data_IF_684368567597
#
_entry.id   IF_684368567597
#
_cell.length_a   1.000
_cell.length_b   1.000
_cell.length_c   1.000
_cell.angle_alpha   90.00
_cell.angle_beta   90.00
_cell.angle_gamma   90.00
#
_symmetry.space_group_name_H-M   'P 1'
#
loop_
_entity.id
_entity.type
_entity.pdbx_description
1 polymer ?
#
# COMPACT_ATOMS: atom_id res chain seq x y z
N UNK A 1 -23.53 21.19 -65.53
CA UNK A 1 -22.96 20.06 -65.49
C UNK A 1 -23.29 18.90 -64.00
N UNK A 2 -23.52 20.26 -62.85
CA UNK A 2 -23.34 19.23 -61.39
C UNK A 2 -24.82 18.46 -60.96
N UNK A 3 -26.02 19.11 -61.43
CA UNK A 3 -26.98 18.05 -61.73
C UNK A 3 -26.98 16.42 -61.85
N UNK A 4 -25.83 16.08 -62.85
CA UNK A 4 -26.26 15.06 -63.59
C UNK A 4 -25.05 14.30 -62.91
N UNK A 5 -23.75 14.55 -61.75
CA UNK A 5 -22.98 13.71 -61.30
C UNK A 5 -23.61 13.50 -59.90
N UNK A 6 -24.62 14.00 -59.31
CA UNK A 6 -25.30 13.77 -58.02
C UNK A 6 -25.67 12.63 -58.12
N UNK A 7 -27.04 12.71 -59.08
CA UNK A 7 -27.99 11.42 -59.34
C UNK A 7 -27.06 10.39 -60.06
N UNK A 8 -25.81 9.81 -60.50
CA UNK A 8 -24.92 9.29 -60.68
C UNK A 8 -24.59 8.37 -59.63
N UNK A 9 -23.83 9.24 -58.19
CA UNK A 9 -23.27 8.94 -57.26
C UNK A 9 -24.29 8.37 -56.04
N UNK A 10 -25.73 8.93 -56.47
CA UNK A 10 -26.68 8.35 -55.30
C UNK A 10 -27.20 6.95 -55.69
N UNK A 11 -27.64 6.56 -56.88
CA UNK A 11 -27.44 5.58 -57.44
C UNK A 11 -26.81 4.49 -57.86
N UNK A 12 -25.36 4.91 -57.55
CA UNK A 12 -24.46 3.87 -57.87
C UNK A 12 -24.35 3.15 -55.96
N UNK A 13 -24.48 4.17 -54.77
CA UNK A 13 -24.49 4.00 -53.42
C UNK A 13 -25.94 2.67 -53.41
N UNK A 14 -26.90 3.28 -53.99
CA UNK A 14 -27.91 2.09 -53.69
C UNK A 14 -27.76 1.06 -54.21
N UNK A 15 -26.85 0.80 -55.11
CA UNK A 15 -26.99 -0.52 -55.87
C UNK A 15 -25.69 -1.35 -54.82
N UNK A 16 -24.64 -0.46 -54.52
CA UNK A 16 -23.57 -0.84 -53.45
C UNK A 16 -24.30 -1.44 -51.82
N UNK A 17 -25.40 -0.94 -51.69
CA UNK A 17 -26.09 -1.34 -50.64
C UNK A 17 -27.24 -2.18 -50.03
N UNK A 18 -27.84 -2.47 -51.46
CA UNK A 18 -28.50 -3.43 -51.96
C UNK A 18 -27.89 -5.27 -52.19
N UNK A 19 -26.47 -4.95 -52.67
CA UNK A 19 -25.84 -6.59 -52.86
C UNK A 19 -25.20 -6.99 -51.80
N UNK A 20 -24.86 -5.74 -50.62
CA UNK A 20 -24.31 -6.22 -49.61
C UNK A 20 -25.54 -7.01 -48.51
N UNK A 21 -26.78 -6.26 -48.41
CA UNK A 21 -27.48 -6.55 -47.72
C UNK A 21 -28.53 -8.03 -48.20
N UNK A 22 -28.41 -8.30 -49.58
CA UNK A 22 -28.88 -9.63 -49.53
C UNK A 22 -27.88 -10.56 -49.74
N UNK A 23 -26.41 -10.69 -49.72
CA UNK A 23 -25.21 -11.25 -49.42
C UNK A 23 -24.89 -12.06 -47.59
N UNK A 24 -25.36 -10.83 -47.26
CA UNK A 24 -25.40 -10.76 -45.50
C UNK A 24 -26.41 -11.79 -45.03
N UNK A 25 -27.75 -11.23 -45.73
CA UNK A 25 -28.98 -12.25 -45.68
C UNK A 25 -29.30 -13.34 -46.24
N UNK A 26 -28.14 -14.14 -47.09
CA UNK A 26 -28.26 -15.53 -47.69
C UNK A 26 -27.18 -16.62 -46.35
N UNK A 27 -26.32 -15.56 -46.04
CA UNK A 27 -25.06 -16.27 -45.64
C UNK A 27 -25.32 -15.92 -44.00
N UNK A 28 -26.53 -15.43 -43.61
CA UNK A 28 -26.88 -15.91 -41.99
C UNK A 28 -28.22 -16.74 -42.02
N UNK A 29 -28.71 -17.01 -42.91
CA UNK A 29 -29.74 -17.68 -43.03
C UNK A 29 -29.68 -19.54 -43.17
N UNK A 30 -28.55 -19.45 -43.39
CA UNK A 30 -27.90 -20.87 -43.58
C UNK A 30 -27.08 -21.50 -42.42
N UNK A 31 -26.99 -21.01 -41.51
CA UNK A 31 -26.39 -21.48 -40.14
C UNK A 31 -27.09 -21.38 -38.79
N UNK A 32 -27.91 -22.43 -38.68
CA UNK A 32 -28.17 -22.50 -36.90
C UNK A 32 -29.51 -22.09 -36.82
N UNK A 33 -30.23 -23.50 -36.26
CA UNK A 33 -31.53 -23.38 -35.62
C UNK A 33 -31.30 -22.70 -33.92
N UNK A 34 -32.00 -21.73 -33.93
CA UNK A 34 -32.20 -21.08 -32.66
C UNK A 34 -33.52 -21.50 -31.77
N UNK A 35 -33.11 -23.20 -31.00
CA UNK A 35 -33.78 -23.27 -29.82
C UNK A 35 -32.74 -23.62 -29.06
N UNK A 36 -32.93 -22.97 -27.64
CA UNK A 36 -32.32 -23.58 -26.22
C UNK A 36 -31.14 -22.33 -25.73
N UNK A 37 -30.51 -20.99 -26.31
CA UNK A 37 -29.22 -20.39 -25.73
C UNK A 37 -29.86 -19.27 -25.05
N UNK A 38 -30.74 -18.47 -24.59
CA UNK A 38 -31.34 -17.49 -23.69
C UNK A 38 -30.89 -17.71 -22.23
N UNK A 39 -31.22 -18.73 -21.75
CA UNK A 39 -31.10 -19.35 -20.36
C UNK A 39 -29.71 -19.72 -19.62
N UNK A 40 -28.80 -19.84 -20.84
CA UNK A 40 -27.54 -20.29 -20.45
C UNK A 40 -26.50 -19.67 -20.02
N UNK A 41 -26.69 -18.15 -21.14
CA UNK A 41 -25.73 -17.30 -21.19
C UNK A 41 -25.88 -16.33 -20.28
N UNK A 42 -27.36 -16.32 -19.11
CA UNK A 42 -27.71 -15.26 -18.77
C UNK A 42 -27.33 -16.46 -16.91
N UNK A 43 -27.88 -17.78 -16.64
CA UNK A 43 -27.34 -18.64 -16.27
C UNK A 43 -25.30 -18.87 -15.89
N UNK A 44 -24.93 -18.77 -17.05
CA UNK A 44 -23.58 -18.73 -16.95
C UNK A 44 -22.90 -17.08 -16.18
N UNK A 45 -23.52 -16.14 -16.51
CA UNK A 45 -23.31 -14.34 -16.01
C UNK A 45 -23.99 -14.91 -14.43
N UNK A 46 -24.58 -15.13 -14.19
CA UNK A 46 -25.31 -15.41 -13.07
C UNK A 46 -24.32 -16.41 -11.91
N UNK A 47 -24.24 -17.50 -12.83
CA UNK A 47 -22.52 -18.44 -11.83
C UNK A 47 -21.69 -18.29 -11.97
N UNK A 48 -21.22 -16.87 -12.59
CA UNK A 48 -20.02 -16.91 -12.32
C UNK A 48 -19.69 -15.80 -11.59
N UNK A 49 -21.15 -14.73 -11.38
CA UNK A 49 -21.32 -13.94 -10.51
C UNK A 49 -21.50 -14.21 -9.02
N UNK A 50 -21.59 -15.48 -9.20
CA UNK A 50 -22.11 -16.05 -7.68
C UNK A 50 -20.87 -16.89 -7.50
N UNK A 51 -20.51 -17.67 -8.02
CA UNK A 51 -19.11 -18.00 -7.76
C UNK A 51 -17.80 -16.90 -7.09
N UNK A 52 -18.04 -16.04 -8.15
CA UNK A 52 -17.06 -14.53 -7.88
C UNK A 52 -17.45 -13.99 -6.77
N UNK A 53 -18.59 -13.95 -6.49
CA UNK A 53 -19.14 -13.33 -4.87
C UNK A 53 -18.98 -14.40 -3.70
N UNK A 54 -19.14 -15.64 -3.77
CA UNK A 54 -18.22 -16.69 -2.83
C UNK A 54 -17.50 -16.57 -2.97
N UNK A 55 -16.24 -16.70 -3.74
CA UNK A 55 -14.75 -16.41 -3.51
C UNK A 55 -14.55 -15.40 -3.08
N UNK A 56 -15.09 -14.02 -2.89
CA UNK A 56 -14.69 -12.97 -2.46
C UNK A 56 -15.10 -13.06 -0.80
N UNK A 57 -16.32 -13.72 -0.71
CA UNK A 57 -16.69 -13.51 0.59
C UNK A 57 -16.17 -14.44 1.49
N UNK A 58 -15.12 -15.79 1.00
CA UNK A 58 -14.47 -16.23 1.35
C UNK A 58 -12.79 -15.41 1.89
N UNK A 59 -12.35 -14.65 1.30
CA UNK A 59 -11.65 -13.34 1.47
C UNK A 59 -11.30 -12.61 2.43
N UNK A 60 -13.16 -12.43 3.40
CA UNK A 60 -13.50 -11.12 4.04
C UNK A 60 -13.58 -12.11 5.35
N UNK A 61 -13.06 -11.36 6.63
CA UNK A 61 -13.70 -12.13 7.64
C UNK A 61 -13.55 -10.57 9.29
N UNK A 62 -14.88 -10.84 9.66
CA UNK A 62 -14.86 -10.37 10.75
C UNK A 62 -14.64 -10.87 12.04
N UNK A 63 -13.66 -12.07 11.87
CA UNK A 63 -13.44 -12.93 12.80
C UNK A 63 -14.12 -14.38 13.21
N UNK A 64 -15.13 -14.64 12.05
CA UNK A 64 -15.62 -15.81 11.90
C UNK A 64 -14.43 -16.94 11.02
N UNK A 65 -13.40 -16.25 10.29
CA UNK A 65 -12.49 -16.64 9.66
C UNK A 65 -10.81 -16.37 10.01
N UNK A 66 -10.21 -17.51 10.18
CA UNK A 66 -8.63 -17.11 10.30
C UNK A 66 -7.63 -17.08 9.00
N UNK A 67 -6.94 -16.23 8.75
CA UNK A 67 -6.18 -15.52 7.70
C UNK A 67 -4.64 -16.26 8.32
N UNK A 68 -4.49 -15.67 8.80
CA UNK A 68 -2.80 -16.20 9.51
C UNK A 68 -2.71 -17.44 10.01
N UNK A 69 -2.53 -18.27 9.98
CA UNK A 69 -2.61 -19.49 11.14
C UNK A 69 -0.71 -19.39 11.54
N UNK A 70 -1.01 -18.78 12.68
CA UNK A 70 0.10 -19.52 13.67
C UNK A 70 0.48 -20.42 14.72
N UNK A 71 1.15 -19.80 15.84
CA UNK A 71 1.68 -21.21 16.69
C UNK A 71 0.32 -21.33 18.09
N UNK A 72 -0.39 -20.52 18.22
CA UNK A 72 -1.73 -20.44 18.73
C UNK A 72 -3.11 -20.73 17.79
N UNK A 73 -2.81 -21.26 16.52
CA UNK A 73 -3.94 -21.56 15.79
C UNK A 73 -5.00 -22.00 16.39
N UNK A 74 -4.91 -22.86 16.96
CA UNK A 74 -5.85 -23.94 17.98
C UNK A 74 -6.86 -22.73 18.10
N UNK A 75 -6.53 -22.09 19.53
CA UNK A 75 -7.26 -20.37 20.08
C UNK A 75 -7.93 -20.06 18.90
N UNK A 76 -7.01 -19.21 18.10
CA UNK A 76 -7.78 -18.41 17.02
C UNK A 76 -8.93 -19.00 16.57
N UNK A 77 -8.92 -20.58 16.02
CA UNK A 77 -9.80 -21.34 15.18
C UNK A 77 -11.09 -20.93 16.03
N UNK A 78 -10.88 -21.78 17.34
CA UNK A 78 -11.78 -21.59 18.65
C UNK A 78 -12.85 -20.49 18.70
N UNK A 79 -11.47 -19.54 18.60
CA UNK A 79 -12.34 -17.88 18.54
C UNK A 79 -13.53 -17.61 17.44
N UNK A 80 -12.49 -18.13 16.26
CA UNK A 80 -13.16 -17.82 15.09
C UNK A 80 -14.81 -18.71 14.98
N UNK A 81 -14.78 -19.95 15.26
CA UNK A 81 -15.72 -20.78 15.25
C UNK A 81 -17.01 -20.19 16.67
N UNK A 82 -16.63 -19.71 17.59
CA UNK A 82 -17.45 -18.84 18.52
C UNK A 82 -18.22 -17.61 18.09
N UNK A 83 -17.20 -16.84 17.27
CA UNK A 83 -17.26 -15.88 16.51
C UNK A 83 -18.82 -16.32 15.64
N UNK A 84 -18.85 -16.91 14.94
CA UNK A 84 -19.32 -17.32 13.95
C UNK A 84 -20.84 -17.93 14.63
N UNK A 85 -20.90 -18.63 15.69
CA UNK A 85 -21.47 -18.99 16.08
C UNK A 85 -22.19 -17.74 17.59
N UNK A 86 -22.05 -16.76 17.15
CA UNK A 86 -22.47 -15.42 18.02
C UNK A 86 -22.31 -15.47 19.50
N UNK A 87 -21.12 -16.60 19.99
CA UNK A 87 -20.37 -16.91 21.59
C UNK A 87 -19.55 -16.06 21.94
N UNK A 88 -19.48 -14.38 21.89
CA UNK A 88 -18.77 -13.51 22.17
C UNK A 88 -17.73 -13.92 23.33
N UNK A 89 -18.86 -14.53 24.30
CA UNK A 89 -17.91 -14.64 25.80
C UNK A 89 -16.80 -15.90 25.42
N UNK A 90 -17.29 -17.31 24.63
CA UNK A 90 -16.03 -17.89 24.17
C UNK A 90 -14.81 -17.73 23.19
N UNK A 91 -15.47 -16.70 22.35
CA UNK A 91 -14.62 -15.73 21.23
C UNK A 91 -13.55 -15.18 22.42
N UNK A 92 -13.80 -13.78 23.08
CA UNK A 92 -13.28 -13.39 24.02
C UNK A 92 -12.09 -14.45 24.94
N UNK A 93 -12.63 -14.93 25.54
CA UNK A 93 -11.77 -16.37 26.30
C UNK A 93 -10.44 -16.90 25.30
N UNK A 94 -11.11 -17.24 24.37
CA UNK A 94 -10.12 -18.01 23.03
C UNK A 94 -9.02 -16.94 22.66
N UNK A 95 -9.71 -15.74 22.19
CA UNK A 95 -8.54 -14.66 21.36
C UNK A 95 -8.00 -14.26 22.73
N UNK A 96 -8.42 -14.24 23.92
CA UNK A 96 -7.62 -13.59 24.64
C UNK A 96 -6.20 -14.47 25.66
N UNK A 97 -6.40 -16.20 25.27
CA UNK A 97 -5.70 -17.37 25.16
C UNK A 97 -4.58 -17.00 24.10
N UNK A 98 -4.97 -16.94 23.45
CA UNK A 98 -4.06 -16.67 22.10
C UNK A 98 -2.85 -15.48 22.00
N UNK A 99 -3.42 -14.50 22.44
CA UNK A 99 -2.83 -13.26 22.73
C UNK A 99 -1.53 -13.42 23.78
N UNK A 100 -2.44 -13.97 24.50
CA UNK A 100 -1.10 -14.57 26.08
C UNK A 100 0.01 -15.39 25.51
N UNK A 101 -0.38 -16.51 24.41
CA UNK A 101 0.71 -17.15 23.83
C UNK A 101 1.19 -16.23 23.17
N UNK A 102 0.86 -15.44 22.10
CA UNK A 102 1.28 -14.77 21.03
C UNK A 102 1.12 -13.66 20.89
N UNK A 103 1.37 -12.62 21.88
CA UNK A 103 1.17 -11.46 22.46
C UNK A 103 0.85 -10.22 20.82
N UNK A 104 1.60 -10.87 19.90
CA UNK A 104 1.98 -9.75 18.68
C UNK A 104 1.97 -10.15 17.40
N UNK A 105 -0.10 -10.86 18.00
CA UNK A 105 -0.61 -11.38 16.51
C UNK A 105 -1.57 -10.33 16.11
N UNK A 106 -1.79 -9.38 15.57
CA UNK A 106 -2.73 -8.56 15.20
C UNK A 106 -3.90 -8.51 14.45
N UNK A 107 -4.18 -10.03 14.28
CA UNK A 107 -5.57 -10.31 13.43
C UNK A 107 -6.16 -11.28 14.75
N UNK A 108 -5.36 -11.49 15.69
CA UNK A 108 -6.24 -12.31 17.44
C UNK A 108 -6.52 -10.69 18.23
N UNK A 109 -5.78 -10.15 18.02
CA UNK A 109 -6.19 -8.13 18.47
C UNK A 109 -7.47 -7.90 17.92
N UNK A 110 -7.42 -7.26 16.55
CA UNK A 110 -8.49 -7.40 16.00
C UNK A 110 -9.58 -8.04 16.40
N UNK A 111 -9.71 -9.18 16.20
CA UNK A 111 -10.86 -10.28 16.51
C UNK A 111 -11.23 -10.34 17.72
N UNK A 112 -10.87 -10.17 18.82
CA UNK A 112 -10.88 -10.11 20.24
C UNK A 112 -11.49 -8.62 20.07
N UNK A 113 -10.99 -8.07 19.51
CA UNK A 113 -11.97 -6.60 20.32
C UNK A 113 -13.31 -6.19 19.30
N UNK A 114 -13.14 -6.99 18.31
CA UNK A 114 -14.55 -7.61 17.15
C UNK A 114 -15.57 -8.24 18.52
N UNK A 115 -15.05 -9.36 19.02
CA UNK A 115 -15.66 -9.79 20.06
C UNK A 115 -16.07 -9.35 20.81
N UNK A 116 -15.49 -8.24 21.85
CA UNK A 116 -16.14 -7.28 22.88
C UNK A 116 -16.88 -6.37 22.56
N UNK A 117 -16.93 -6.39 21.86
CA UNK A 117 -17.88 -5.39 20.68
C UNK A 117 -19.53 -6.08 20.41
N UNK A 118 -19.04 -7.67 20.13
CA UNK A 118 -20.65 -8.33 20.24
C UNK A 118 -21.77 -7.13 18.87
N UNK A 119 -23.37 -7.50 19.64
CA UNK A 119 -23.72 -6.68 19.00
C UNK A 119 -23.95 -5.36 19.05
N UNK A 120 -23.39 -4.50 19.90
CA UNK A 120 -22.99 -3.39 19.87
C UNK A 120 -22.95 -2.72 19.05
N UNK A 121 -23.70 -1.12 19.21
CA UNK A 121 -23.42 0.13 17.93
C UNK A 121 -22.04 0.25 17.84
N UNK A 122 -21.49 0.52 16.07
CA UNK A 122 -20.20 0.58 15.85
C UNK A 122 -20.36 1.29 15.08
N UNK A 123 -19.07 1.50 14.02
CA UNK A 123 -18.84 1.88 12.76
C UNK A 123 -18.15 0.62 12.39
N UNK A 124 -17.74 0.26 10.88
CA UNK A 124 -17.20 -0.62 10.63
C UNK A 124 -16.35 -0.11 9.21
N UNK A 125 -14.89 -0.17 9.44
CA UNK A 125 -14.37 -0.62 8.32
C UNK A 125 -13.53 -1.81 7.83
N UNK A 126 -12.54 -1.55 6.88
CA UNK A 126 -12.03 -3.17 6.20
C UNK A 126 -10.82 -2.63 5.63
N UNK A 127 -9.77 -3.90 6.42
CA UNK A 127 -8.65 -3.48 5.94
C UNK A 127 -8.42 -4.71 4.71
N UNK A 128 -7.56 -3.93 3.53
CA UNK A 128 -7.85 -4.72 2.41
C UNK A 128 -6.62 -4.91 1.76
N UNK A 129 -5.48 -5.93 2.31
CA UNK A 129 -4.19 -6.45 2.65
C UNK A 129 -4.07 -7.81 2.12
N UNK A 130 -2.52 -8.19 1.58
CA UNK A 130 -2.40 -9.46 1.43
C UNK A 130 -1.52 -10.00 2.87
N UNK A 131 -1.95 -11.08 3.10
CA UNK A 131 -2.01 -12.25 4.03
C UNK A 131 -1.08 -13.25 3.18
N UNK A 132 -0.20 -13.37 3.45
CA UNK A 132 0.57 -14.68 2.90
C UNK A 132 0.69 -15.62 3.96
N UNK A 133 1.18 -16.76 3.73
CA UNK A 133 0.87 -17.82 4.72
C UNK A 133 2.04 -17.94 6.01
N UNK A 134 2.63 -16.84 6.02
CA UNK A 134 3.69 -16.86 7.45
C UNK A 134 3.43 -15.86 7.81
N UNK A 135 3.04 -16.23 9.50
CA UNK A 135 2.42 -15.91 10.10
C UNK A 135 3.24 -14.46 11.34
N UNK A 136 4.01 -14.68 11.10
CA UNK A 136 5.34 -13.79 11.35
C UNK A 136 6.11 -12.70 11.35
N UNK A 137 6.07 -12.28 9.86
CA UNK A 137 7.11 -11.76 8.93
C UNK A 137 6.28 -10.99 7.74
N UNK A 138 5.00 -11.30 7.71
CA UNK A 138 4.62 -10.66 6.19
C UNK A 138 4.39 -8.56 6.54
N UNK A 139 4.27 -8.16 5.48
CA UNK A 139 3.72 -6.77 5.11
C UNK A 139 2.18 -6.43 5.77
N UNK A 140 1.68 -7.64 5.21
CA UNK A 140 0.35 -7.29 5.72
C UNK A 140 0.04 -7.56 7.25
N UNK A 141 0.89 -8.41 7.82
CA UNK A 141 0.73 -7.94 9.70
C UNK A 141 1.58 -7.26 9.75
N UNK A 142 2.63 -6.46 9.54
CA UNK A 142 3.23 -5.32 9.83
C UNK A 142 1.69 -3.92 10.23
N UNK A 143 1.15 -4.21 8.67
CA UNK A 143 -0.23 -3.54 8.66
C UNK A 143 -1.31 -3.23 9.73
N UNK A 144 -1.24 -4.45 9.77
CA UNK A 144 -2.51 -5.07 10.56
C UNK A 144 -2.50 -4.65 12.07
N UNK A 145 -0.94 -4.51 12.69
CA UNK A 145 -0.73 -4.12 13.84
C UNK A 145 -0.92 -2.80 13.92
N UNK A 146 -0.57 -1.84 13.12
CA UNK A 146 -1.23 -0.12 13.09
C UNK A 146 -2.64 -0.16 13.38
N UNK A 147 -3.41 -1.09 12.61
CA UNK A 147 -5.07 -0.74 12.42
C UNK A 147 -5.38 -1.45 14.09
N UNK A 148 -4.80 -2.44 14.37
CA UNK A 148 -5.46 -2.97 15.62
C UNK A 148 -4.79 -2.73 16.98
N UNK A 149 -3.78 -1.34 16.84
CA UNK A 149 -3.52 -0.62 17.71
C UNK A 149 -4.17 0.40 17.80
N UNK A 150 -4.57 1.44 17.25
CA UNK A 150 -5.84 2.25 16.64
C UNK A 150 -7.35 1.75 17.40
N UNK A 151 -7.25 0.52 17.18
CA UNK A 151 -8.58 -0.13 17.33
C UNK A 151 -8.85 -0.33 18.66
N UNK A 152 -7.87 -0.92 19.50
CA UNK A 152 -7.77 -1.21 20.81
C UNK A 152 -7.84 0.14 21.65
N UNK A 153 -7.24 1.34 21.61
CA UNK A 153 -7.21 2.22 21.93
C UNK A 153 -8.59 3.16 21.71
N UNK A 154 -8.96 2.87 20.57
CA UNK A 154 -10.23 4.19 20.72
C UNK A 154 -11.59 3.23 21.20
N UNK A 155 -11.64 2.15 21.14
CA UNK A 155 -12.38 1.12 21.93
C UNK A 155 -12.35 1.02 23.74
N UNK A 156 -11.23 0.68 23.59
CA UNK A 156 -11.04 1.24 25.08
C UNK A 156 -10.92 2.34 26.18
N UNK A 157 -10.71 3.40 25.23
CA UNK A 157 -10.38 4.16 25.38
C UNK A 157 -11.94 5.42 25.51
N UNK A 158 -12.89 5.44 24.70
CA UNK A 158 -13.88 6.75 24.52
C UNK A 158 -14.88 6.00 23.52
N UNK A 159 -14.72 4.94 22.65
CA UNK A 159 -15.85 4.76 21.62
C UNK A 159 -15.62 6.34 20.47
N UNK A 160 -16.08 5.92 19.25
CA UNK A 160 -16.53 7.13 18.53
C UNK A 160 -17.84 7.76 18.80
N UNK A 161 -18.25 8.26 19.03
CA UNK A 161 -19.46 9.24 19.80
C UNK A 161 -20.39 8.35 20.10
N UNK A 162 -19.54 6.84 20.93
CA UNK A 162 -20.47 6.20 21.43
C UNK A 162 -20.40 5.31 21.24
N UNK A 163 -19.72 4.88 19.52
CA UNK A 163 -19.93 3.51 18.83
C UNK A 163 -18.77 3.01 18.81
N UNK A 164 -18.27 1.95 18.71
CA UNK A 164 -17.08 1.34 18.43
C UNK A 164 -16.71 1.09 17.30
N UNK A 165 -15.16 0.90 16.79
CA UNK A 165 -14.80 0.68 15.85
C UNK A 165 -14.85 -0.97 15.77
N UNK A 166 -15.51 -1.18 14.86
CA UNK A 166 -15.43 -3.01 14.36
C UNK A 166 -14.56 -3.12 13.16
N UNK A 167 -13.73 -3.53 12.94
CA UNK A 167 -12.31 -4.05 11.48
C UNK A 167 -12.35 -5.37 11.05
N UNK A 168 -12.92 -4.76 9.68
CA UNK A 168 -12.55 -6.40 9.08
C UNK A 168 -11.30 -6.64 8.20
N UNK A 169 -10.73 -7.83 8.05
CA UNK A 169 -9.49 -8.34 7.37
C UNK A 169 -10.20 -8.46 5.85
N UNK A 170 -9.35 -8.27 4.85
CA UNK A 170 -9.74 -8.78 3.36
C UNK A 170 -8.62 -9.31 3.09
N UNK A 171 -7.94 -9.95 3.31
CA UNK A 171 -7.12 -11.25 1.77
C UNK A 171 -7.00 -10.98 0.69
N UNK A 172 -6.24 -9.67 -0.14
CA UNK A 172 -6.12 -9.41 -1.24
C UNK A 172 -4.93 -10.43 -1.92
N UNK A 173 -4.19 -11.23 -1.26
CA UNK A 173 -3.29 -11.82 -1.94
C UNK A 173 -1.87 -10.74 -2.95
N UNK A 174 -2.08 -9.72 -2.54
CA UNK A 174 -1.49 -8.03 -3.31
C UNK A 174 -1.80 -8.49 -4.69
N UNK A 175 -2.67 -8.97 -5.31
CA UNK A 175 -2.97 -9.35 -6.49
C UNK A 175 -4.68 -7.50 -7.39
N UNK A 176 -3.91 -6.88 -8.02
CA UNK A 176 -4.72 -5.67 -7.99
C UNK A 176 -6.32 -6.64 -8.78
N UNK A 177 -6.86 -7.48 -9.33
CA UNK A 177 -8.10 -8.09 -9.56
C UNK A 177 -8.74 -8.39 -8.37
N UNK A 178 -7.93 -9.14 -7.58
CA UNK A 178 -8.52 -9.58 -6.26
C UNK A 178 -8.97 -8.34 -5.20
N UNK A 179 -8.05 -7.19 -5.21
CA UNK A 179 -8.32 -5.81 -4.69
C UNK A 179 -9.68 -5.31 -5.25
N UNK A 180 -9.34 -5.46 -6.73
CA UNK A 180 -10.83 -4.82 -7.41
C UNK A 180 -12.56 -5.63 -6.84
N UNK A 181 -12.38 -6.65 -7.10
CA UNK A 181 -13.62 -7.65 -6.78
C UNK A 181 -13.73 -7.45 -5.26
N UNK A 182 -13.04 -7.30 -4.23
CA UNK A 182 -12.94 -7.09 -2.89
C UNK A 182 -13.77 -5.73 -2.65
N UNK A 183 -13.23 -4.32 -3.15
CA UNK A 183 -13.55 -3.39 -3.37
C UNK A 183 -15.43 -2.82 -3.90
N UNK A 184 -15.50 -4.06 -5.03
CA UNK A 184 -16.62 -4.51 -5.35
C UNK A 184 -17.42 -4.61 -4.37
N UNK A 185 -17.55 -5.86 -3.69
CA UNK A 185 -18.06 -6.15 -2.46
C UNK A 185 -18.34 -4.81 -1.31
N UNK A 186 -17.35 -4.34 -1.46
CA UNK A 186 -17.21 -3.42 -0.06
C UNK A 186 -18.14 -2.04 -0.40
N UNK A 187 -18.47 -1.82 -1.40
CA UNK A 187 -18.95 -0.80 -2.15
C UNK A 187 -20.42 -0.74 -1.78
N UNK A 188 -20.84 -1.87 -1.94
CA UNK A 188 -21.92 -2.73 -2.01
C UNK A 188 -22.86 -2.58 -0.37
N UNK A 189 -21.74 -2.75 0.47
CA UNK A 189 -22.25 -3.01 1.64
C UNK A 189 -21.99 -1.57 2.50
N UNK A 190 -23.46 -0.84 3.29
CA UNK A 190 -23.05 0.31 3.39
C UNK A 190 -23.00 0.61 4.88
N UNK A 191 -22.82 -0.51 5.66
CA UNK A 191 -22.44 -0.56 6.95
C UNK A 191 -20.41 -0.38 7.22
N UNK A 192 -20.08 -0.52 5.89
CA UNK A 192 -18.29 -0.09 5.44
C UNK A 192 -18.41 0.89 4.91
N UNK A 193 -18.15 1.94 5.99
CA UNK A 193 -17.62 3.57 5.77
C UNK A 193 -16.17 3.53 5.55
N UNK A 194 -15.32 3.19 5.62
CA UNK A 194 -13.85 3.02 5.11
C UNK A 194 -13.07 2.11 4.86
N UNK A 195 -11.98 1.99 4.03
CA UNK A 195 -11.68 1.00 4.11
C UNK A 195 -9.88 1.20 4.64
N UNK A 196 -8.94 0.75 4.54
CA UNK A 196 -7.25 0.47 4.74
C UNK A 196 -6.61 -0.32 3.46
N UNK A 197 -6.49 0.34 2.63
CA UNK A 197 -6.37 -0.11 1.08
C UNK A 197 -5.12 0.71 0.32
N UNK A 198 -4.06 -0.54 -0.54
CA UNK A 198 -3.81 -1.21 -0.28
C UNK A 198 -2.15 -1.35 0.13
N UNK A 199 -1.70 -2.51 -0.20
CA UNK A 199 -0.05 -2.65 0.23
C UNK A 199 0.64 -2.35 -1.23
N UNK A 200 0.15 -2.55 -2.45
CA UNK A 200 0.67 -2.28 -3.36
C UNK A 200 -0.11 -0.82 -4.52
N UNK A 201 0.63 -0.14 -5.19
CA UNK A 201 0.24 1.29 -6.06
C UNK A 201 -0.93 0.65 -6.91
N UNK A 202 -0.40 -0.68 -7.58
CA UNK A 202 -1.00 -1.04 -8.60
C UNK A 202 -2.54 -1.59 -8.43
N UNK A 203 -2.59 -2.58 -6.66
CA UNK A 203 -4.07 -2.94 -6.35
C UNK A 203 -4.45 -1.75 -6.02
N UNK A 204 -3.90 -0.65 -5.21
CA UNK A 204 -4.36 0.45 -5.09
C UNK A 204 -5.22 1.10 -6.19
N UNK A 205 -4.98 1.29 -7.09
CA UNK A 205 -4.82 2.19 -8.00
C UNK A 205 -6.24 1.26 -9.11
N UNK A 206 -5.80 0.42 -9.07
CA UNK A 206 -7.55 -0.81 -9.47
C UNK A 206 -8.24 -1.00 -8.80
N UNK A 207 -8.56 -0.99 -7.36
CA UNK A 207 -9.29 -1.24 -6.13
C UNK A 207 -9.99 0.61 -6.42
N UNK A 208 -9.00 1.31 -6.44
CA UNK A 208 -9.71 3.04 -6.51
C UNK A 208 -10.49 3.25 -6.96
N UNK A 209 -10.55 2.44 -8.26
CA UNK A 209 -11.41 2.99 -9.50
C UNK A 209 -13.10 2.89 -8.84
N UNK A 210 -12.71 1.36 -8.05
CA UNK A 210 -13.80 1.08 -7.76
C UNK A 210 -14.59 1.63 -6.26
N UNK A 211 -13.87 1.81 -5.44
CA UNK A 211 -13.84 2.88 -4.37
C UNK A 211 -14.54 4.07 -4.41
N UNK A 212 -13.60 4.51 -5.39
CA UNK A 212 -14.40 6.23 -6.05
C UNK A 212 -15.82 6.07 -6.69
N UNK A 213 -16.10 5.11 -7.44
CA UNK A 213 -17.48 5.19 -7.93
C UNK A 213 -18.55 4.45 -6.94
N UNK A 214 -17.65 3.84 -5.77
CA UNK A 214 -18.70 3.57 -4.62
C UNK A 214 -18.93 4.88 -3.28
N UNK A 215 -18.25 5.56 -3.65
CA UNK A 215 -18.32 6.86 -2.69
C UNK A 215 -17.31 6.59 -1.46
N UNK A 216 -16.71 5.39 -1.70
CA UNK A 216 -16.09 4.65 -0.19
C UNK A 216 -14.55 5.17 -0.26
N UNK A 217 -14.27 5.92 1.18
CA UNK A 217 -12.46 6.53 1.43
C UNK A 217 -11.84 5.03 1.52
N UNK A 218 -10.90 4.94 0.71
CA UNK A 218 -9.75 3.98 1.22
C UNK A 218 -8.22 4.93 1.10
N UNK A 219 -7.56 4.85 2.44
CA UNK A 219 -6.82 4.95 2.70
C UNK A 219 -5.31 4.54 2.81
N UNK A 220 -4.20 4.68 2.13
CA UNK A 220 -3.54 3.14 1.59
C UNK A 220 -2.07 4.15 2.99
N UNK A 221 -1.73 2.76 3.68
CA UNK A 221 -0.56 3.47 4.52
C UNK A 221 1.11 3.08 3.48
N UNK A 222 0.82 2.29 1.92
CA UNK A 222 2.09 1.66 1.89
C UNK A 222 1.88 2.36 0.37
N UNK A 223 1.33 2.83 -0.43
CA UNK A 223 1.25 3.17 -2.07
C UNK A 223 2.01 4.37 -2.39
N UNK A 224 2.90 4.05 -2.58
CA UNK A 224 3.86 5.62 -2.55
C UNK A 224 4.03 6.11 -4.37
N UNK A 225 3.55 5.83 -5.08
CA UNK A 225 3.62 5.81 -6.67
C UNK A 225 3.01 7.04 -7.00
N UNK A 226 4.24 7.84 -7.68
CA UNK A 226 3.12 9.24 -8.06
C UNK A 226 1.88 9.64 -8.85
N UNK A 227 1.49 8.22 -9.34
CA UNK A 227 0.15 7.65 -10.03
C UNK A 227 -0.89 7.72 -9.22
N UNK A 228 -0.96 8.08 -7.78
CA UNK A 228 -1.93 7.75 -6.99
C UNK A 228 -2.58 9.56 -6.64
N UNK A 229 -1.20 10.17 -7.02
CA UNK A 229 -1.74 12.06 -6.33
C UNK A 229 -2.35 12.21 -7.40
N UNK A 230 -3.50 13.02 -7.35
CA UNK A 230 -4.58 13.65 -7.92
C UNK A 230 -5.57 12.52 -8.34
N UNK A 231 -5.42 11.24 -8.29
CA UNK A 231 -6.19 10.01 -9.20
C UNK A 231 -7.98 10.28 -8.78
N UNK A 232 -7.89 10.28 -7.19
CA UNK A 232 -9.48 10.13 -7.38
C UNK A 232 -10.02 10.96 -6.06
N UNK A 233 -10.69 11.50 -5.56
CA UNK A 233 -11.21 12.45 -4.27
C UNK A 233 -11.36 11.78 -3.19
N UNK A 234 -11.43 10.28 -3.48
CA UNK A 234 -11.80 9.12 -2.17
C UNK A 234 -10.89 8.25 -1.44
N UNK A 235 -9.21 8.83 -2.72
CA UNK A 235 -8.19 7.65 -2.37
C UNK A 235 -7.24 8.36 -1.51
N UNK A 236 -6.78 8.54 -0.06
CA UNK A 236 -5.50 9.18 0.19
C UNK A 236 -4.68 7.88 0.36
N UNK A 237 -3.45 8.52 1.04
CA UNK A 237 -2.41 7.90 1.30
C UNK A 237 -1.55 8.89 2.53
N UNK A 238 -1.62 7.27 3.69
CA UNK A 238 -0.14 8.14 4.74
C UNK A 238 1.19 8.15 4.38
N UNK A 239 1.22 7.09 3.77
CA UNK A 239 3.03 6.91 3.05
C UNK A 239 2.94 8.66 2.03
N UNK A 240 4.40 8.91 2.38
CA UNK A 240 4.58 9.54 1.41
C UNK A 240 5.04 9.50 -0.12
N UNK A 241 4.20 10.40 -1.09
CA UNK A 241 4.64 10.21 -2.57
C UNK A 241 6.06 9.49 -2.58
N UNK A 242 6.44 9.39 -3.53
CA UNK A 242 7.59 8.92 -4.80
C UNK A 242 8.18 10.64 -4.85
N UNK A 243 7.39 11.85 -5.35
CA UNK A 243 7.80 12.70 -5.73
C UNK A 243 8.07 13.37 -4.47
N UNK A 244 8.21 13.44 -3.26
CA UNK A 244 8.18 14.39 -2.44
C UNK A 244 9.79 13.37 -1.68
N UNK A 245 9.63 12.21 -1.92
CA UNK A 245 10.84 11.45 -1.23
C UNK A 245 12.15 11.62 -2.07
N UNK A 246 12.02 11.45 -4.02
CA UNK A 246 13.24 11.95 -4.12
C UNK A 246 13.71 13.43 -4.75
N UNK A 247 12.65 14.22 -4.24
CA UNK A 247 12.81 15.79 -3.84
C UNK A 247 13.83 15.87 -2.92
N UNK A 248 13.35 15.28 -1.51
CA UNK A 248 13.81 15.13 -0.95
C UNK A 248 15.69 14.64 -0.66
N UNK A 249 15.65 13.57 -1.23
CA UNK A 249 17.13 12.91 -1.69
C UNK A 249 18.07 13.42 -2.76
N UNK A 250 17.13 14.54 -3.35
CA UNK A 250 18.00 15.02 -4.85
C UNK A 250 18.31 16.50 -4.21
N UNK A 251 17.95 16.96 -3.19
CA UNK A 251 18.03 18.28 -2.79
C UNK A 251 19.15 18.09 -1.70
N UNK A 252 19.10 16.89 -0.85
CA UNK A 252 19.97 16.50 0.50
C UNK A 252 21.31 16.22 -0.53
N UNK A 253 21.25 15.68 -1.61
CA UNK A 253 22.40 15.42 -2.68
C UNK A 253 23.20 16.52 -3.54
N UNK A 254 23.13 17.94 -3.75
CA UNK A 254 22.93 18.68 -4.11
C UNK A 254 23.09 19.88 -3.32
N UNK A 255 22.66 20.04 -1.96
CA UNK A 255 22.66 20.87 -1.29
C UNK A 255 23.31 20.44 0.30
N UNK A 256 23.30 19.37 0.71
CA UNK A 256 23.51 18.80 1.80
C UNK A 256 25.21 18.10 1.17
N UNK A 257 25.38 17.49 0.53
CA UNK A 257 26.28 16.30 -0.08
C UNK A 257 27.07 17.67 -0.84
N UNK A 258 26.80 18.63 -1.39
CA UNK A 258 27.47 19.53 -2.38
C UNK A 258 28.25 18.60 -4.18
N UNK A 259 26.99 17.32 -3.95
CA UNK A 259 27.52 16.54 -5.69
C UNK A 259 26.28 16.63 -6.10
N UNK A 260 26.21 16.86 -7.98
CA UNK A 260 25.95 16.60 -8.66
C UNK A 260 25.54 15.77 -9.68
N UNK A 261 26.55 14.83 -9.62
CA UNK A 261 26.30 13.82 -10.45
C UNK A 261 26.11 12.22 -10.02
N UNK A 262 25.25 11.31 -10.22
CA UNK A 262 24.69 10.60 -9.90
C UNK A 262 24.45 9.04 -10.76
N UNK A 263 24.67 7.92 -10.38
CA UNK A 263 24.52 6.96 -10.94
C UNK A 263 23.03 5.83 -9.88
N UNK A 264 22.13 5.79 -11.19
CA UNK A 264 20.86 4.91 -10.54
C UNK A 264 20.82 3.47 -10.76
N UNK A 265 20.49 2.61 -9.06
CA UNK A 265 20.65 1.48 -9.49
C UNK A 265 19.19 0.90 -9.23
N UNK A 266 18.33 0.20 -9.61
CA UNK A 266 17.11 -0.18 -9.69
C UNK A 266 16.69 -1.05 -10.49
N UNK A 267 15.67 -1.89 -10.20
CA UNK A 267 14.89 -3.18 -10.34
C UNK A 267 13.64 -3.07 -11.59
N UNK A 268 14.23 -3.18 -12.96
CA UNK A 268 13.03 -3.24 -14.18
C UNK A 268 11.85 -3.27 -13.75
N UNK A 269 12.06 -4.83 -12.72
CA UNK A 269 10.82 -5.60 -13.04
C UNK A 269 9.88 -5.18 -11.77
N UNK A 270 10.01 -3.87 -11.32
CA UNK A 270 9.56 -3.47 -10.01
C UNK A 270 9.13 -2.16 -10.22
N UNK A 271 7.60 -1.92 -10.69
CA UNK A 271 7.53 -0.76 -10.77
C UNK A 271 7.00 0.43 -9.62
N UNK A 272 7.36 0.22 -8.17
CA UNK A 272 7.72 0.70 -7.28
C UNK A 272 9.20 1.24 -7.68
N UNK A 273 10.54 0.60 -7.75
CA UNK A 273 11.83 1.19 -7.95
C UNK A 273 12.01 1.71 -9.31
N UNK A 274 10.95 1.34 -10.53
CA UNK A 274 10.99 1.98 -11.32
C UNK A 274 10.50 3.50 -11.53
N UNK A 275 9.18 3.91 -10.49
CA UNK A 275 8.81 4.70 -10.04
C UNK A 275 9.80 5.79 -9.64
N UNK A 276 10.63 5.25 -8.52
CA UNK A 276 11.56 5.84 -7.60
C UNK A 276 12.41 6.59 -8.60
N UNK A 277 13.22 5.77 -9.60
CA UNK A 277 14.14 6.19 -10.51
C UNK A 277 13.71 6.69 -10.97
N UNK A 278 12.15 7.07 -11.89
CA UNK A 278 12.04 8.07 -13.01
C UNK A 278 12.05 9.28 -11.92
N UNK A 279 11.49 9.40 -11.12
CA UNK A 279 11.25 10.87 -10.07
C UNK A 279 12.46 11.54 -9.06
N UNK A 280 13.13 10.81 -9.12
CA UNK A 280 14.56 10.88 -8.76
C UNK A 280 15.78 11.29 -9.87
N UNK A 281 15.07 10.89 -10.98
CA UNK A 281 15.79 11.88 -12.29
C UNK A 281 15.17 12.73 -13.05
N UNK A 282 14.00 12.67 -12.43
CA UNK A 282 13.53 14.08 -12.53
C UNK A 282 13.77 15.77 -11.76
N UNK A 283 13.69 15.11 -10.19
CA UNK A 283 14.15 15.69 -9.23
C UNK A 283 15.23 16.41 -9.05
N UNK A 284 16.78 15.16 -9.57
CA UNK A 284 17.68 15.71 -10.09
C UNK A 284 18.34 17.08 -10.95
N UNK A 285 17.84 16.77 -11.79
CA UNK A 285 17.58 17.49 -12.97
C UNK A 285 16.96 19.33 -12.46
N UNK A 286 15.76 19.29 -11.78
CA UNK A 286 15.15 20.27 -11.33
C UNK A 286 16.16 21.10 -9.95
N UNK A 287 16.93 20.14 -9.50
CA UNK A 287 17.73 20.58 -8.44
C UNK A 287 19.33 21.36 -8.99
N UNK A 288 19.82 20.91 -10.72
CA UNK A 288 20.91 21.38 -10.81
C UNK A 288 21.91 20.24 -10.72
N UNK A 289 21.74 18.86 -10.72
CA UNK A 289 22.14 17.80 -10.85
C UNK A 289 21.86 17.23 -11.86
N UNK A 290 22.69 15.85 -12.29
CA UNK A 290 22.21 14.83 -13.45
C UNK A 290 22.35 13.52 -12.98
N UNK A 291 21.72 12.38 -13.65
CA UNK A 291 22.21 10.99 -13.87
C UNK A 291 22.99 10.68 -14.50
N UNK A 292 24.29 9.67 -14.51
CA UNK A 292 25.73 9.59 -15.05
C UNK A 292 24.96 8.28 -15.87
N UNK A 293 24.95 7.33 -15.12
CA UNK A 293 24.07 6.17 -15.70
C UNK A 293 22.92 5.42 -14.89
N UNK A 294 22.39 4.82 -15.42
CA UNK A 294 21.21 3.70 -14.75
C UNK A 294 21.77 2.51 -14.75
N UNK A 295 21.58 1.11 -13.95
CA UNK A 295 21.93 0.18 -13.93
C UNK A 295 20.67 -0.64 -13.16
N UNK A 296 20.29 -1.59 -14.25
CA UNK A 296 19.07 -2.60 -13.86
C UNK A 296 19.40 -3.81 -12.85
N UNK A 297 19.93 -4.35 -11.77
CA UNK A 297 19.73 -4.59 -10.76
C UNK A 297 18.93 -6.69 -11.24
N UNK A 298 17.78 -6.01 -12.22
CA UNK A 298 17.16 -7.29 -12.29
C UNK A 298 17.94 -8.36 -13.19
N UNK A 299 18.15 -7.43 -13.80
CA UNK A 299 19.20 -8.39 -15.43
C UNK A 299 19.97 -9.40 -14.53
N UNK A 300 20.08 -10.82 -15.72
CA UNK A 300 20.57 -11.91 -14.74
C UNK A 300 21.93 -11.78 -15.01
N UNK A 301 22.72 -10.88 -15.95
CA UNK A 301 24.21 -10.78 -16.07
C UNK A 301 24.41 -9.61 -14.79
N UNK A 302 23.87 -8.81 -14.29
CA UNK A 302 24.46 -7.98 -13.39
C UNK A 302 25.38 -8.25 -12.55
N UNK A 303 26.22 -7.16 -12.82
CA UNK A 303 27.65 -7.41 -12.00
C UNK A 303 27.85 -6.04 -11.09
N UNK A 304 27.46 -6.17 -9.97
CA UNK A 304 27.93 -4.69 -9.13
C UNK A 304 29.19 -4.16 -8.93
N UNK A 305 30.09 -5.17 -9.43
CA UNK A 305 31.46 -4.54 -9.75
C UNK A 305 31.74 -3.82 -11.42
N UNK A 306 31.19 -4.49 -12.01
CA UNK A 306 31.35 -3.53 -13.37
C UNK A 306 30.51 -2.20 -13.48
N UNK A 307 29.68 -2.36 -13.04
CA UNK A 307 28.35 -1.01 -12.78
C UNK A 307 29.16 0.09 -12.10
N UNK A 308 29.18 -0.63 -10.58
CA UNK A 308 30.22 0.48 -9.97
C UNK A 308 31.61 1.08 -10.19
N UNK A 309 32.40 0.34 -11.15
CA UNK A 309 33.43 0.72 -12.09
C UNK A 309 33.21 1.76 -12.85
N UNK A 310 32.00 1.54 -14.07
CA UNK A 310 31.43 1.85 -15.09
C UNK A 310 30.90 3.69 -14.60
N UNK A 311 30.56 3.38 -13.22
CA UNK A 311 29.72 4.87 -12.91
C UNK A 311 30.87 5.64 -12.26
N UNK A 312 31.63 5.04 -11.36
CA UNK A 312 32.88 5.88 -11.28
C UNK A 312 33.66 6.43 -12.86
N UNK A 313 34.17 5.22 -13.44
CA UNK A 313 34.49 5.94 -14.36
C UNK A 313 33.89 7.19 -15.30
N UNK A 314 32.19 7.33 -15.57
CA UNK A 314 31.81 8.25 -15.76
C UNK A 314 31.25 9.38 -14.92
N UNK A 315 32.22 9.53 -13.90
CA UNK A 315 32.32 10.43 -12.78
C UNK A 315 31.22 10.45 -11.77
N UNK A 316 30.13 9.77 -11.45
CA UNK A 316 29.70 9.44 -10.55
C UNK A 316 30.03 10.03 -9.51
N UNK A 317 29.74 11.20 -8.40
CA UNK A 317 29.68 11.08 -7.30
C UNK A 317 29.03 10.45 -6.08
N UNK A 318 27.63 9.81 -6.32
CA UNK A 318 26.29 9.67 -5.25
C UNK A 318 26.26 7.89 -6.32
N UNK A 319 25.68 7.05 -5.57
CA UNK A 319 25.23 5.88 -6.04
C UNK A 319 23.66 6.16 -5.10
N UNK A 320 22.94 6.51 -6.48
CA UNK A 320 21.69 5.72 -5.88
C UNK A 320 21.07 4.97 -5.86
N UNK A 321 20.28 4.02 -4.60
CA UNK A 321 20.08 2.82 -4.61
C UNK A 321 18.32 3.03 -4.72
N UNK A 322 17.74 3.04 -5.88
CA UNK A 322 16.02 2.97 -6.19
C UNK A 322 15.64 1.06 -5.76
N UNK A 323 16.52 0.66 -5.12
CA UNK A 323 15.92 -1.19 -4.62
C UNK A 323 14.48 -1.27 -3.90
N UNK A 324 13.87 -2.13 -4.92
CA UNK A 324 12.37 -2.62 -3.90
C UNK A 324 13.18 -3.89 -2.93
N UNK A 325 12.30 -4.44 -1.66
CA UNK A 325 12.63 -5.11 -0.68
C UNK A 325 12.62 -6.94 -1.44
N UNK A 326 12.64 -7.08 -2.91
CA UNK A 326 12.89 -8.28 -3.22
C UNK A 326 14.09 -8.14 -3.69
N UNK A 327 14.74 -7.85 -4.00
CA UNK A 327 16.20 -7.25 -4.66
C UNK A 327 17.32 -6.31 -4.05
N UNK A 328 17.21 -6.77 -2.95
CA UNK A 328 17.95 -5.99 -1.53
C UNK A 328 19.57 -6.98 -1.64
N UNK A 329 19.62 -8.04 -2.13
CA UNK A 329 20.82 -8.47 -1.92
C UNK A 329 22.08 -7.97 -2.94
N UNK A 330 21.35 -8.16 -4.12
CA UNK A 330 22.17 -7.12 -5.55
C UNK A 330 22.10 -5.95 -5.06
N UNK A 331 21.28 -5.04 -4.23
CA UNK A 331 21.63 -3.46 -4.28
C UNK A 331 22.87 -3.44 -2.70
N UNK A 332 23.07 -4.75 -1.95
CA UNK A 332 23.96 -5.01 -1.03
C UNK A 332 25.25 -4.96 -1.69
N UNK A 333 25.18 -5.64 -2.55
CA UNK A 333 26.32 -6.45 -3.51
C UNK A 333 27.08 -4.91 -3.62
N UNK A 334 26.10 -4.03 -4.36
CA UNK A 334 26.61 -2.45 -4.86
C UNK A 334 27.03 -1.86 -3.51
N UNK A 335 26.96 -1.47 -2.64
CA UNK A 335 27.34 -1.30 -1.78
C UNK A 335 28.65 -2.04 -0.65
N UNK A 336 28.93 -3.27 -0.77
CA UNK A 336 30.34 -3.61 -0.84
C UNK A 336 31.17 -3.59 -2.22
N UNK A 337 30.60 -3.43 -3.14
CA UNK A 337 31.71 -3.04 -3.86
C UNK A 337 32.15 -1.85 -4.16
N UNK A 338 31.28 -0.91 -3.82
CA UNK A 338 31.69 0.34 -3.67
C UNK A 338 32.86 1.32 -2.36
N UNK A 339 32.98 -0.02 -1.58
CA UNK A 339 33.61 0.16 -0.42
C UNK A 339 33.84 1.75 -0.35
N UNK A 340 32.92 2.19 0.36
CA UNK A 340 32.55 3.41 0.74
C UNK A 340 33.13 5.23 0.00
N UNK A 341 34.20 4.66 -1.33
CA UNK A 341 34.12 5.60 -2.62
C UNK A 341 33.43 6.52 -3.12
N UNK A 342 32.17 6.35 -3.51
CA UNK A 342 31.09 7.13 -3.42
C UNK A 342 30.38 7.04 -2.89
N UNK A 343 29.26 8.46 -2.43
CA UNK A 343 28.34 8.62 -1.32
C UNK A 343 26.97 8.01 -1.95
N UNK A 344 26.59 7.19 -1.00
CA UNK A 344 25.39 6.29 -0.99
C UNK A 344 23.67 7.23 -0.53
N UNK A 345 23.17 6.78 -1.16
CA UNK A 345 21.63 7.20 -1.26
C UNK A 345 20.94 6.13 -1.66
N UNK A 346 19.36 6.17 -1.08
CA UNK A 346 18.54 5.07 -1.06
C UNK A 346 17.30 5.54 -0.82
N UNK A 347 16.01 4.87 -1.31
CA UNK A 347 14.70 4.81 -0.67
C UNK A 347 14.64 3.61 0.30
N UNK A 348 13.58 3.84 0.77
CA UNK A 348 13.10 3.00 1.90
C UNK A 348 12.99 1.18 1.57
N UNK A 349 13.28 0.37 0.52
CA UNK A 349 13.39 -0.41 0.18
C UNK A 349 14.44 -1.49 0.37
N UNK A 350 15.14 -0.50 1.10
CA UNK A 350 16.77 -1.06 1.80
C UNK A 350 16.84 -0.53 3.27
N UNK A 351 15.50 -0.12 3.51
CA UNK A 351 15.31 0.20 5.00
C UNK A 351 14.67 -1.31 5.66
N UNK A 352 15.88 -1.60 5.97
CA UNK A 352 15.48 -3.08 6.52
C UNK A 352 16.68 -3.57 7.22
N UNK A 353 16.46 -4.84 8.77
CA UNK A 353 17.66 -5.24 9.49
C UNK A 353 18.58 -5.88 8.64
N UNK A 354 18.54 -6.23 7.57
CA UNK A 354 19.46 -7.04 6.28
C UNK A 354 20.34 -6.16 5.86
N UNK A 355 19.93 -5.23 5.83
CA UNK A 355 20.65 -4.15 5.19
C UNK A 355 21.64 -3.70 6.23
N UNK A 356 21.58 -3.29 7.71
CA UNK A 356 22.78 -3.47 8.63
C UNK A 356 23.62 -4.15 8.84
N UNK A 357 22.84 -5.74 8.73
CA UNK A 357 23.42 -7.42 9.07
C UNK A 357 24.84 -7.18 7.91
N UNK A 358 24.15 -6.93 6.59
CA UNK A 358 25.19 -7.26 5.50
C UNK A 358 25.83 -6.04 5.28
N UNK A 359 25.32 -4.75 5.18
CA UNK A 359 26.32 -3.79 4.77
C UNK A 359 27.12 -3.31 5.69
N UNK A 360 26.94 -3.60 7.33
CA UNK A 360 28.15 -3.12 8.29
C UNK A 360 28.50 -2.14 7.97
N UNK A 361 29.79 -2.16 8.43
CA UNK A 361 30.88 -0.89 7.58
C UNK A 361 30.91 -0.25 6.30
N UNK A 362 30.91 -0.71 5.22
CA UNK A 362 30.54 -0.39 4.12
C UNK A 362 29.38 -0.12 4.18
N UNK A 363 28.26 0.38 4.41
CA UNK A 363 26.93 0.74 4.26
C UNK A 363 26.97 2.33 5.75
N UNK A 364 28.23 2.56 6.11
CA UNK A 364 28.28 3.61 7.39
C UNK A 364 28.29 4.84 6.61
N UNK A 365 27.52 5.98 6.71
CA UNK A 365 27.12 6.76 6.05
C UNK A 365 26.51 6.63 4.72
N UNK A 366 25.54 5.96 4.21
CA UNK A 366 24.48 5.69 3.33
C UNK A 366 23.29 6.18 4.04
N UNK A 367 22.36 7.52 3.50
CA UNK A 367 21.80 7.97 3.36
C UNK A 367 20.18 7.78 3.05
N UNK A 368 19.35 7.46 3.70
CA UNK A 368 18.02 7.06 3.43
C UNK A 368 16.68 7.43 3.48
N UNK A 369 15.98 7.53 2.51
CA UNK A 369 14.77 8.43 2.75
C UNK A 369 13.32 7.37 3.15
N UNK A 370 12.93 7.82 4.26
CA UNK A 370 12.18 6.72 4.95
C UNK A 370 10.77 7.33 5.62
N UNK A 371 9.61 6.28 5.39
CA UNK A 371 8.30 7.22 5.70
C UNK A 371 8.17 7.90 7.15
N UNK A 372 8.98 6.68 8.08
CA UNK A 372 9.11 6.71 9.36
C UNK A 372 9.94 6.26 9.88
N UNK A 373 10.66 6.76 10.54
CA UNK A 373 11.70 6.11 12.03
C UNK A 373 11.02 6.34 13.10
N UNK A 374 11.30 5.35 14.36
CA UNK A 374 10.97 5.33 15.92
C UNK A 374 11.29 6.47 16.42
N UNK A 375 12.23 7.12 15.92
CA UNK A 375 13.46 8.04 17.02
C UNK A 375 12.94 9.24 15.95
N UNK A 376 12.34 9.54 15.51
CA UNK A 376 12.08 10.57 14.31
C UNK A 376 11.36 11.87 14.70
N UNK A 377 10.47 11.46 15.77
CA UNK A 377 10.21 12.51 16.32
C UNK A 377 9.52 12.22 17.97
N UNK A 378 10.68 12.50 18.60
CA UNK A 378 10.94 12.70 20.43
C UNK A 378 9.93 12.71 21.51
N UNK A 379 8.34 13.54 20.69
CA UNK A 379 7.68 14.04 21.64
C UNK A 379 6.40 12.89 20.89
N UNK A 380 6.58 11.87 20.18
CA UNK A 380 5.68 11.00 20.09
C UNK A 380 5.67 9.55 21.06
N UNK A 381 4.43 9.57 21.86
CA UNK A 381 4.27 8.39 22.67
C UNK A 381 4.19 7.06 21.96
N UNK A 382 3.60 6.93 20.74
CA UNK A 382 3.42 6.09 19.98
C UNK A 382 4.23 4.85 19.70
N UNK A 383 5.97 5.09 19.98
CA UNK A 383 7.15 4.26 20.12
C UNK A 383 6.97 3.65 21.24
N UNK A 384 6.73 4.04 22.37
CA UNK A 384 6.43 3.25 23.81
C UNK A 384 4.75 2.80 23.80
N UNK A 385 4.38 3.34 23.57
CA UNK A 385 2.75 2.62 23.33
C UNK A 385 3.04 1.26 22.40
N UNK A 386 3.41 1.42 21.34
CA UNK A 386 3.53 0.39 20.61
C UNK A 386 4.28 -0.65 21.20
N UNK A 387 5.54 -0.37 21.39
CA UNK A 387 6.37 -1.58 22.12
C UNK A 387 5.99 -2.20 23.66
N UNK A 388 4.85 -1.14 24.15
CA UNK A 388 4.34 -2.02 25.64
C UNK A 388 3.21 -3.04 25.22
N UNK A 389 2.77 -2.86 23.70
CA UNK A 389 1.40 -3.32 23.40
C UNK A 389 1.99 -4.65 22.49
N UNK A 390 3.04 -4.25 21.84
CA UNK A 390 3.52 -5.77 20.40
C UNK A 390 4.62 -6.24 21.22
N UNK A 391 5.70 -5.82 22.45
CA UNK A 391 6.27 -6.74 23.49
C UNK A 391 7.35 -6.29 22.12
N UNK A 392 7.56 -5.66 20.93
CA UNK A 392 8.66 -5.02 20.31
C UNK A 392 8.68 -3.70 19.78
N UNK A 393 9.84 -3.75 18.78
CA UNK A 393 9.33 -2.26 17.96
C UNK A 393 9.02 -2.62 16.34
N UNK A 394 7.81 -1.59 16.67
CA UNK A 394 7.40 -1.82 15.01
C UNK A 394 7.79 -1.22 13.87
N UNK A 395 7.33 -1.53 13.11
CA UNK A 395 7.79 -1.13 11.53
C UNK A 395 7.41 -0.05 10.83
N UNK A 396 7.76 1.07 9.71
CA UNK A 396 7.27 2.14 9.54
C UNK A 396 6.05 1.65 9.02
N UNK A 397 5.62 0.36 8.45
CA UNK A 397 3.91 0.19 8.14
C UNK A 397 3.17 0.32 8.58
N UNK A 398 3.54 -0.26 10.43
CA UNK A 398 2.76 -0.21 11.34
C UNK A 398 2.33 1.51 11.81
N UNK A 399 3.25 2.02 12.12
CA UNK A 399 3.15 3.37 12.44
C UNK A 399 2.33 4.46 10.74
N UNK A 400 2.17 3.78 10.01
CA UNK A 400 1.53 4.63 8.76
C UNK A 400 -0.03 4.18 8.74
N UNK A 401 0.31 2.45 9.11
CA UNK A 401 -1.43 1.96 9.26
C UNK A 401 -2.06 2.52 10.25
N UNK A 402 -1.74 2.72 11.32
CA UNK A 402 -1.90 3.71 12.60
C UNK A 402 -2.48 4.62 12.11
N UNK A 403 -1.51 5.71 11.19
CA UNK A 403 -2.31 6.71 10.90
C UNK A 403 -3.20 6.74 10.29
N UNK A 404 -3.08 5.94 9.38
CA UNK A 404 -4.41 5.47 8.38
C UNK A 404 -5.72 5.52 9.32
N UNK A 405 -5.68 4.73 9.80
CA UNK A 405 -6.72 4.43 10.85
C UNK A 405 -7.46 5.56 11.64
N UNK A 406 -6.34 6.42 12.70
CA UNK A 406 -6.37 7.53 12.89
C UNK A 406 -7.27 8.52 12.58
N UNK A 407 -7.16 8.56 11.19
CA UNK A 407 -7.59 9.73 9.94
C UNK A 407 -9.29 8.93 10.21
N UNK A 408 -9.35 7.72 9.74
CA UNK A 408 -10.43 7.30 9.19
C UNK A 408 -11.51 7.50 10.96
N UNK A 409 -11.02 7.16 12.03
CA UNK A 409 -11.32 7.65 13.33
C UNK A 409 -11.75 9.05 13.41
N UNK A 410 -10.83 9.89 13.25
CA UNK A 410 -11.17 11.12 13.66
C UNK A 410 -12.17 11.73 12.02
N UNK A 411 -12.21 11.20 11.22
CA UNK A 411 -13.39 11.75 9.99
C UNK A 411 -14.78 11.01 11.01
N UNK A 412 -14.61 9.71 10.86
CA UNK A 412 -15.98 9.59 11.96
C UNK A 412 -16.49 9.97 13.08
N UNK A 413 -15.78 10.63 13.99
CA UNK A 413 -16.05 11.47 14.66
C UNK A 413 -17.06 12.98 14.51
N UNK A 414 -16.39 13.03 12.98
CA UNK A 414 -16.94 14.37 12.64
C UNK A 414 -18.83 14.08 12.01
N UNK A 415 -18.37 12.99 10.86
CA UNK A 415 -19.39 12.51 10.41
C UNK A 415 -19.11 11.47 9.87
N UNK A 416 -20.23 10.27 10.63
CA UNK A 416 -19.69 8.96 10.43
C UNK A 416 -21.03 8.57 9.02
N UNK A 417 -20.72 9.39 8.04
CA UNK A 417 -20.94 9.21 6.27
C UNK A 417 -19.81 8.70 5.47
N UNK A 418 -19.73 7.78 4.71
CA UNK A 418 -19.10 7.40 3.62
C UNK A 418 -19.04 9.22 3.03
N UNK A 419 -19.76 9.74 2.94
CA UNK A 419 -19.31 11.49 2.50
C UNK A 419 -18.75 12.06 3.24
N UNK A 420 -19.36 11.86 4.42
CA UNK A 420 -18.44 13.04 5.62
C UNK A 420 -17.41 12.99 5.33
N UNK A 421 -16.89 11.36 6.11
CA UNK A 421 -15.39 11.21 5.67
C UNK A 421 -14.88 11.86 4.66
N UNK A 422 -15.01 11.59 3.47
CA UNK A 422 -14.47 12.37 2.14
C UNK A 422 -13.99 14.23 2.40
N UNK A 423 -15.27 14.60 3.19
CA UNK A 423 -15.42 15.65 2.95
C UNK A 423 -14.16 15.82 3.99
N UNK A 424 -14.29 15.65 5.50
CA UNK A 424 -13.64 16.03 6.38
C UNK A 424 -11.83 15.75 6.42
N UNK A 425 -11.64 14.79 5.52
CA UNK A 425 -10.45 14.54 5.45
C UNK A 425 -9.76 15.34 4.21
N UNK A 426 -10.51 15.63 3.36
CA UNK A 426 -9.95 16.80 2.68
C UNK A 426 -10.28 18.32 3.08
N UNK A 427 -10.97 18.58 4.10
CA UNK A 427 -10.65 19.83 4.53
C UNK A 427 -10.04 20.78 5.60
N UNK A 428 -9.52 21.99 5.13
CA UNK A 428 -8.04 22.63 5.52
C UNK A 428 -7.48 23.06 6.83
N UNK A 429 -8.68 22.37 7.41
CA UNK A 429 -8.94 22.33 8.99
C UNK A 429 -8.51 21.12 9.71
N UNK A 430 -8.47 19.89 8.71
CA UNK A 430 -8.36 19.16 9.12
C UNK A 430 -7.41 18.13 9.58
N UNK A 431 -7.12 17.76 11.11
CA UNK A 431 -5.90 17.56 11.68
C UNK A 431 -6.50 16.32 12.36
N UNK A 432 -5.42 15.10 12.72
CA UNK A 432 -5.57 13.57 13.58
C UNK A 432 -3.80 14.06 13.78
N UNK A 433 -3.68 13.42 15.29
CA UNK A 433 -2.54 12.77 15.86
C UNK A 433 -2.12 11.76 15.19
N UNK A 434 -1.31 11.57 14.65
CA UNK A 434 -0.51 9.75 14.52
C UNK A 434 1.11 9.93 14.99
N UNK A 435 1.00 8.50 14.32
CA UNK A 435 2.58 7.71 15.25
C UNK A 435 3.93 9.19 15.16
N UNK A 436 3.70 9.61 13.53
CA UNK A 436 4.90 10.44 13.26
C UNK A 436 4.93 11.79 13.75
N UNK A 437 3.61 12.20 13.91
CA UNK A 437 3.08 13.95 14.39
C UNK A 437 1.63 14.01 13.71
N UNK A 438 1.86 15.05 13.12
CA UNK A 438 0.43 15.60 13.00
C UNK A 438 -0.15 14.89 11.38
N UNK A 439 -1.60 14.70 11.42
CA UNK A 439 -1.93 13.87 10.31
C UNK A 439 -2.81 14.95 9.54
N UNK A 440 -2.37 15.43 8.31
CA UNK A 440 -3.35 15.92 7.32
C UNK A 440 -3.11 15.67 5.62
N UNK A 441 -4.04 15.84 4.89
CA UNK A 441 -4.16 15.74 3.70
C UNK A 441 -3.84 16.78 2.52
N UNK A 442 -3.65 16.87 1.76
CA UNK A 442 -3.42 18.20 0.59
C UNK A 442 -5.02 17.54 0.00
N UNK A 443 -5.23 17.99 -1.08
CA UNK A 443 -6.58 17.90 -2.08
C UNK A 443 -6.22 16.86 -3.25
N UNK A 444 -5.17 16.91 -3.27
CA UNK A 444 -4.53 15.46 -3.98
C UNK A 444 -4.53 14.05 -3.26
N UNK A 445 -5.09 14.04 -2.01
CA UNK A 445 -5.07 12.82 -1.40
C UNK A 445 -3.66 12.39 -1.02
N UNK A 446 -2.64 13.06 -0.82
CA UNK A 446 -0.98 12.64 -0.81
C UNK A 446 -1.49 13.56 1.05
N UNK A 447 -0.46 12.38 1.91
CA UNK A 447 -0.20 13.34 3.28
C UNK A 447 0.93 14.43 2.56
N UNK A 448 0.40 15.56 3.90
CA UNK A 448 0.76 16.31 3.87
C UNK A 448 2.21 15.99 5.05
N UNK A 449 2.89 15.99 4.71
CA UNK A 449 4.15 15.90 5.56
C UNK A 449 5.95 15.96 4.82
N UNK A 450 6.91 16.13 5.39
CA UNK A 450 8.11 16.39 5.34
C UNK A 450 8.22 13.99 5.08
N UNK A 451 9.77 14.34 3.88
CA UNK A 451 9.98 13.37 4.48
C UNK A 451 11.21 12.74 5.02
N UNK A 452 11.31 11.57 5.96
CA UNK A 452 12.66 12.19 7.47
C UNK A 452 13.88 11.02 6.46
N UNK A 453 14.89 11.42 6.80
CA UNK A 453 16.31 10.92 6.28
C UNK A 453 16.63 10.54 7.49
N UNK A 454 17.30 9.17 7.54
CA UNK A 454 18.76 8.62 8.55
C UNK A 454 19.11 8.12 7.11
N UNK A 455 20.51 7.96 8.16
CA UNK A 455 21.99 7.29 7.67
C UNK A 455 22.19 6.15 8.83
N UNK A 456 22.72 5.31 7.78
CA UNK A 456 23.72 4.41 8.64
C UNK A 456 24.68 5.20 9.79
N UNK A 457 25.13 4.84 11.03
CA UNK A 457 26.21 5.00 11.99
C UNK A 457 26.51 2.95 12.59
N UNK A 458 27.76 3.42 12.86
CA UNK A 458 27.80 2.23 14.31
C UNK A 458 26.80 2.97 15.52
N UNK A 459 26.21 1.71 16.07
CA UNK A 459 25.06 1.79 16.80
C UNK A 459 24.95 0.27 17.65
N UNK A 460 23.89 0.33 18.61
CA UNK A 460 23.94 -1.01 19.57
C UNK A 460 22.44 -1.47 19.11
N UNK A 461 21.41 -0.32 18.91
CA UNK A 461 19.96 -0.56 19.04
C UNK A 461 19.55 -2.12 18.25
N UNK A 462 19.86 -1.68 17.18
CA UNK A 462 19.68 -3.16 16.38
C UNK A 462 20.04 -4.35 16.40
N UNK A 463 21.23 -3.85 17.50
CA UNK A 463 22.37 -5.71 17.73
C UNK A 463 22.84 -5.96 16.82
N UNK A 464 22.90 -5.55 15.49
CA UNK A 464 23.50 -5.31 14.30
C UNK A 464 25.22 -5.24 14.39
N UNK A 465 25.39 -3.98 15.86
CA UNK A 465 26.45 -3.16 15.53
C UNK A 465 26.75 -1.70 14.61
N UNK A 466 25.17 -1.29 14.09
CA UNK A 466 24.84 -0.21 13.10
C UNK A 466 23.68 -0.05 13.17
N UNK A 467 23.35 1.17 13.23
CA UNK A 467 22.04 1.86 13.16
C UNK A 467 21.45 2.52 12.24
N UNK A 468 20.01 2.43 12.04
CA UNK A 468 19.59 3.90 11.28
C UNK A 468 19.40 4.81 12.58
N UNK A 469 20.38 6.13 12.37
CA UNK A 469 19.68 7.18 12.90
C UNK A 469 19.25 8.63 11.82
N UNK A 470 18.02 9.16 12.19
CA UNK A 470 17.32 10.23 12.29
C UNK A 470 18.27 11.17 11.77
N UNK A 471 18.45 12.45 10.58
CA UNK A 471 19.03 13.50 10.34
C UNK A 471 18.58 14.05 10.55
N UNK A 472 18.63 15.41 11.36
CA UNK A 472 18.28 16.53 11.80
C UNK A 472 18.22 17.41 10.85
N UNK A 473 17.06 17.84 10.24
CA UNK A 473 17.31 19.46 9.50
C UNK A 473 17.73 20.44 10.26
N UNK A 474 18.72 20.51 9.36
CA UNK A 474 19.98 21.88 9.67
C UNK A 474 18.68 23.03 9.05
N UNK A 475 18.90 23.77 10.46
CA UNK A 475 18.08 25.19 10.20
C UNK A 475 18.75 25.92 9.39
#
# INVERSE_FOLDING_TARGET
MLQKEVKVLLLSLLLTSGVLGIGIWLFLGRILPITSVNTLENNQKKNNNNQSETSVKERISFGEKIFSPGEASAFKTDGAKAIANKNYQQAIAKFTASLKFQPNDPEALIYLNNARIGSSKNYTIVATIPLANNPNTGTGLEILRGIAQAQEEINSQGKINGAYLKVGIANDDDKPEISKEIASHLVKNPEVLGAICCSSSNATLTAGKVYDSGKLVAISPNSSSVKITNFSPYIFRTVPSHLITTRTLANYMVKNLQKKKAAVFFNSQSDYSQSLKSEFVASILLEGGEVSQEFDLSKADFSAASSVKQATEQGAQVLMLAANTGIVDKALQVVQVNQQRLKLLAGNGVYTLKTLEIGREQAVGMVLAVPWHIQGNPKSEFPKTSRKLWGADVSWRTALAYDATKALIAALGKDPTRSGIQKTLVSPGFSATGAGGEIRFLPSGDRNTSVQLVKIVPGSRSRTGYDFEPISPRN
#
